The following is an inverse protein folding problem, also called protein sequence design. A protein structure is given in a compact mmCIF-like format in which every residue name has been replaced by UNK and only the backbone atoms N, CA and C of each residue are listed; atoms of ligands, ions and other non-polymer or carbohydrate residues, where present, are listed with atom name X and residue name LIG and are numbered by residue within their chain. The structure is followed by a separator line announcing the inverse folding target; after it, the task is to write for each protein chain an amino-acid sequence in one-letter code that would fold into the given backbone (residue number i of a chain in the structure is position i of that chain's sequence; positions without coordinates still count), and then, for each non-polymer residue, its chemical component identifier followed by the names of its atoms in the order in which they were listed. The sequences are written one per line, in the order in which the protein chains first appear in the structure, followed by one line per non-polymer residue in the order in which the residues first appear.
data_IF_831202746762
#
_entry.id   IF_831202746762
#
_cell.length_a   1.000
_cell.length_b   1.000
_cell.length_c   1.000
_cell.angle_alpha   90.00
_cell.angle_beta   90.00
_cell.angle_gamma   90.00
#
_symmetry.space_group_name_H-M   'P 1'
#
loop_
_entity.id
_entity.type
_entity.pdbx_description
1 polymer ?
#
# COMPACT_ATOMS: atom_id res chain seq x y z
N UNK A 1 -29.37 -39.82 -6.00
CA UNK A 1 -28.93 -39.02 -7.27
C UNK A 1 -27.53 -39.38 -7.47
N UNK A 2 -26.63 -40.09 -8.00
CA UNK A 2 -25.26 -40.51 -8.06
C UNK A 2 -24.21 -39.33 -9.33
N UNK A 3 -23.89 -38.39 -9.05
CA UNK A 3 -23.39 -37.65 -10.63
C UNK A 3 -22.48 -38.87 -10.96
N UNK A 4 -21.61 -39.21 -12.59
CA UNK A 4 -20.35 -39.49 -12.51
C UNK A 4 -19.42 -39.17 -11.66
N UNK A 5 -18.47 -39.96 -12.09
CA UNK A 5 -17.24 -40.25 -10.90
C UNK A 5 -16.64 -39.06 -11.94
N UNK A 6 -16.24 -38.18 -12.79
CA UNK A 6 -15.93 -37.01 -13.27
C UNK A 6 -16.06 -35.48 -13.14
N UNK A 7 -17.85 -35.78 -12.48
CA UNK A 7 -18.51 -34.63 -12.17
C UNK A 7 -18.50 -33.89 -11.07
N UNK A 8 -18.61 -33.13 -10.31
CA UNK A 8 -19.00 -32.21 -8.96
C UNK A 8 -20.28 -32.27 -8.68
N UNK A 9 -21.00 -32.89 -7.49
CA UNK A 9 -21.70 -32.63 -7.41
C UNK A 9 -22.50 -31.03 -6.55
N UNK A 10 -23.27 -30.36 -7.19
CA UNK A 10 -23.37 -28.86 -6.74
C UNK A 10 -24.80 -28.79 -5.77
N UNK A 11 -25.13 -28.44 -4.79
CA UNK A 11 -26.39 -28.04 -4.26
C UNK A 11 -26.81 -26.96 -4.34
N UNK A 12 -27.72 -26.61 -5.30
CA UNK A 12 -28.11 -25.49 -5.49
C UNK A 12 -29.55 -25.04 -4.50
N UNK A 13 -29.75 -23.87 -4.05
CA UNK A 13 -30.82 -23.65 -2.98
C UNK A 13 -32.05 -22.44 -3.90
N UNK A 14 -33.22 -23.16 -3.97
CA UNK A 14 -34.12 -21.94 -4.86
C UNK A 14 -35.11 -21.90 -3.80
N UNK A 15 -35.44 -20.66 -3.21
CA UNK A 15 -36.24 -20.96 -2.36
C UNK A 15 -36.41 -21.53 -0.74
N UNK A 16 -36.98 -22.47 -0.63
CA UNK A 16 -37.27 -23.84 0.54
C UNK A 16 -36.62 -24.81 -0.16
N UNK A 17 -36.59 -25.49 -1.54
CA UNK A 17 -36.12 -26.33 -2.30
C UNK A 17 -34.29 -26.51 -2.66
N UNK A 18 -34.27 -27.54 -2.21
CA UNK A 18 -32.86 -27.73 -2.74
C UNK A 18 -32.92 -28.75 -3.84
N UNK A 19 -32.04 -28.70 -4.78
CA UNK A 19 -31.65 -29.77 -5.85
C UNK A 19 -30.16 -29.30 -6.17
N UNK A 20 -30.00 -31.06 -6.92
CA UNK A 20 -28.42 -31.38 -7.20
C UNK A 20 -28.58 -31.68 -8.44
N UNK A 21 -27.30 -31.05 -8.87
CA UNK A 21 -26.88 -30.67 -10.03
C UNK A 21 -25.52 -30.69 -10.08
N UNK A 22 -25.11 -31.75 -11.39
CA UNK A 22 -23.81 -32.48 -11.45
C UNK A 22 -22.80 -31.76 -12.61
N UNK A 23 -22.30 -31.00 -12.32
CA UNK A 23 -20.91 -30.11 -13.27
C UNK A 23 -19.90 -30.54 -13.44
N UNK A 24 -19.42 -29.52 -14.38
CA UNK A 24 -18.15 -30.24 -14.73
C UNK A 24 -17.21 -29.28 -13.75
N UNK A 25 -17.34 -27.84 -13.43
CA UNK A 25 -16.77 -27.31 -12.61
C UNK A 25 -17.51 -26.36 -11.71
N UNK A 26 -17.01 -26.29 -10.68
CA UNK A 26 -17.78 -25.65 -9.45
C UNK A 26 -17.79 -23.93 -9.43
N UNK A 27 -19.13 -23.35 -9.86
CA UNK A 27 -19.60 -22.21 -9.80
C UNK A 27 -18.75 -21.00 -8.93
N UNK A 28 -18.47 -19.72 -9.30
CA UNK A 28 -17.34 -18.84 -8.62
C UNK A 28 -18.19 -18.84 -7.02
N UNK A 29 -17.65 -18.93 -6.16
CA UNK A 29 -17.42 -18.80 -4.30
C UNK A 29 -17.43 -20.22 -4.23
N UNK A 30 -17.04 -21.28 -5.09
CA UNK A 30 -16.95 -22.73 -4.37
C UNK A 30 -16.27 -23.87 -5.39
N UNK A 31 -15.47 -24.48 -4.85
CA UNK A 31 -14.02 -25.34 -4.75
C UNK A 31 -14.78 -26.81 -5.42
N UNK A 32 -13.82 -27.15 -6.04
CA UNK A 32 -14.00 -28.67 -6.24
C UNK A 32 -13.43 -29.49 -5.08
N UNK A 33 -14.49 -30.22 -4.32
CA UNK A 33 -13.86 -31.45 -2.91
C UNK A 33 -13.96 -32.71 -3.87
N UNK A 34 -12.71 -33.32 -3.96
CA UNK A 34 -12.33 -34.57 -4.02
C UNK A 34 -12.65 -35.61 -3.09
N UNK A 35 -13.56 -36.06 -2.47
CA UNK A 35 -13.69 -37.27 -1.38
C UNK A 35 -14.46 -38.75 -1.65
N UNK A 36 -13.91 -39.57 -0.99
CA UNK A 36 -13.61 -41.20 -1.37
C UNK A 36 -15.39 -41.28 -2.07
N UNK A 37 -16.36 -40.80 -1.62
CA UNK A 37 -17.77 -41.13 -2.02
C UNK A 37 -18.03 -40.25 -3.22
N UNK A 38 -17.54 -38.79 -3.40
CA UNK A 38 -18.21 -37.95 -4.33
C UNK A 38 -17.37 -37.07 -4.85
N UNK A 39 -17.43 -36.50 -5.84
CA UNK A 39 -16.68 -35.30 -6.19
C UNK A 39 -17.54 -33.95 -5.52
N UNK A 40 -17.48 -33.12 -4.70
CA UNK A 40 -18.71 -32.35 -4.43
C UNK A 40 -18.35 -30.77 -4.63
N UNK A 41 -19.11 -29.75 -5.10
CA UNK A 41 -18.69 -28.36 -4.90
C UNK A 41 -19.27 -28.02 -2.98
N UNK A 42 -17.74 -27.22 -3.05
CA UNK A 42 -17.95 -27.05 -1.87
C UNK A 42 -17.86 -25.42 -1.63
N UNK A 43 -18.20 -24.84 -0.70
CA UNK A 43 -18.47 -23.37 -0.66
C UNK A 43 -17.10 -22.96 0.12
N UNK A 44 -16.51 -21.81 -0.88
CA UNK A 44 -15.68 -21.23 0.17
C UNK A 44 -15.64 -20.08 1.62
N UNK A 45 -15.14 -20.68 2.38
CA UNK A 45 -15.00 -20.09 3.93
C UNK A 45 -13.96 -19.17 4.00
N UNK A 46 -13.51 -18.48 3.28
CA UNK A 46 -12.27 -17.61 3.20
C UNK A 46 -12.39 -16.16 3.20
N UNK A 47 -12.39 -15.31 4.24
CA UNK A 47 -12.52 -14.06 4.15
C UNK A 47 -11.94 -13.30 3.05
N UNK A 48 -12.65 -12.56 2.03
CA UNK A 48 -12.47 -11.63 1.29
C UNK A 48 -11.61 -12.56 -0.45
N UNK A 49 -11.74 -13.38 0.14
CA UNK A 49 -11.80 -14.14 -1.48
C UNK A 49 -12.98 -14.34 -2.30
N UNK A 50 -12.51 -14.45 -3.57
CA UNK A 50 -13.50 -14.39 -4.55
C UNK A 50 -13.13 -15.32 -5.02
N UNK A 51 -12.37 -16.49 -5.40
CA UNK A 51 -12.06 -17.83 -5.98
C UNK A 51 -10.97 -18.55 -5.11
N UNK A 52 -11.06 -20.18 -4.20
CA UNK A 52 -10.38 -20.46 -4.04
C UNK A 52 -9.77 -22.20 -4.66
N UNK A 53 -9.10 -22.57 -3.89
CA UNK A 53 -8.76 -24.09 -4.43
C UNK A 53 -9.01 -24.94 -3.44
N UNK A 54 -9.31 -24.52 -2.54
CA UNK A 54 -9.45 -25.54 -0.98
C UNK A 54 -10.20 -25.09 0.08
N UNK A 55 -10.41 -25.78 1.28
CA UNK A 55 -11.04 -24.99 2.39
C UNK A 55 -10.16 -24.03 2.76
N UNK A 56 -9.19 -23.95 2.84
CA UNK A 56 -8.24 -22.60 3.42
C UNK A 56 -7.11 -22.02 2.63
N UNK A 57 -7.36 -22.35 0.92
CA UNK A 57 -6.55 -21.77 0.43
C UNK A 57 -7.30 -21.15 -0.77
N UNK A 58 -6.67 -19.62 -1.07
CA UNK A 58 -7.64 -18.69 -1.51
C UNK A 58 -6.56 -18.22 -3.27
N UNK A 59 -7.34 -18.47 -4.46
CA UNK A 59 -6.03 -18.76 -5.39
C UNK A 59 -6.66 -16.89 -5.79
N UNK A 60 -7.90 -16.42 -5.50
CA UNK A 60 -8.38 -14.73 -5.92
C UNK A 60 -9.07 -14.30 -4.94
N UNK A 61 -8.13 -12.99 -4.62
CA UNK A 61 -8.51 -12.15 -3.30
C UNK A 61 -9.59 -11.51 -4.34
N UNK A 62 -10.48 -10.46 -3.58
CA UNK A 62 -11.03 -9.80 -3.80
C UNK A 62 -10.55 -8.37 -4.19
N UNK A 63 -11.27 -7.35 -4.87
CA UNK A 63 -10.34 -6.19 -5.19
C UNK A 63 -10.25 -5.17 -3.71
N UNK A 64 -8.80 -5.00 -3.90
CA UNK A 64 -8.89 -4.28 -2.70
C UNK A 64 -7.99 -5.01 -1.50
N UNK A 65 -7.72 -6.30 -1.54
CA UNK A 65 -7.24 -7.43 -0.79
C UNK A 65 -5.76 -7.64 -1.67
N UNK A 66 -4.41 -8.33 -0.93
CA UNK A 66 -3.56 -8.76 -1.19
C UNK A 66 -3.74 -10.27 -0.90
N UNK A 67 -3.39 -10.66 -2.03
CA UNK A 67 -2.86 -12.91 -1.12
C UNK A 67 -1.68 -12.93 -0.96
N UNK A 68 -1.65 -13.32 0.20
CA UNK A 68 -0.38 -14.23 0.42
C UNK A 68 -0.74 -15.59 1.64
N UNK A 69 0.41 -16.24 1.26
CA UNK A 69 0.25 -18.14 1.28
C UNK A 69 -1.50 -18.29 1.34
N UNK A 70 -2.72 -17.93 0.26
CA UNK A 70 -3.70 -18.66 0.25
C UNK A 70 -4.68 -17.87 0.98
N UNK A 71 -4.52 -16.41 1.73
CA UNK A 71 -5.27 -15.94 2.29
C UNK A 71 -4.91 -14.46 1.60
N UNK A 72 -6.44 -13.67 1.94
CA UNK A 72 -6.25 -12.63 1.56
C UNK A 72 -6.28 -11.27 2.73
N UNK A 73 -5.70 -10.18 2.57
CA UNK A 73 -5.40 -9.57 3.59
C UNK A 73 -5.36 -7.95 2.84
N UNK A 74 -5.72 -6.80 3.90
CA UNK A 74 -5.72 -5.84 3.41
C UNK A 74 -4.59 -4.87 2.90
N UNK A 75 -3.63 -5.36 4.04
CA UNK A 75 -2.22 -4.69 4.02
C UNK A 75 -1.70 -5.96 4.18
N UNK A 76 -0.42 -6.03 3.46
CA UNK A 76 0.91 -7.47 3.87
C UNK A 76 1.09 -7.27 4.77
N UNK A 77 1.60 -8.57 5.48
CA UNK A 77 2.12 -8.87 6.96
C UNK A 77 3.63 -8.34 6.61
N UNK A 78 4.62 -8.22 8.19
CA UNK A 78 5.82 -8.08 7.96
C UNK A 78 6.80 -8.37 7.11
N UNK A 79 7.62 -8.11 6.48
CA UNK A 79 8.35 -8.19 5.65
C UNK A 79 8.14 -8.46 4.02
N UNK A 80 6.70 -7.95 4.05
CA UNK A 80 6.13 -8.59 2.80
C UNK A 80 5.93 -7.05 1.95
N UNK A 81 5.94 -6.81 0.61
CA UNK A 81 5.14 -5.87 0.03
C UNK A 81 4.36 -5.83 -0.60
N UNK A 82 3.32 -5.14 -0.87
CA UNK A 82 1.99 -5.27 -2.04
C UNK A 82 2.27 -5.47 -3.18
N UNK A 83 1.78 -6.11 -4.20
CA UNK A 83 2.66 -5.88 -5.48
C UNK A 83 1.44 -5.52 -6.61
N UNK A 84 1.48 -4.27 -6.96
CA UNK A 84 0.11 -3.83 -7.86
C UNK A 84 -0.24 -4.52 -8.91
N UNK A 85 0.62 -5.35 -9.67
CA UNK A 85 0.30 -5.95 -11.09
C UNK A 85 -0.03 -7.21 -10.72
N UNK A 86 -0.46 -8.08 -9.34
CA UNK A 86 -0.58 -9.26 -9.54
C UNK A 86 -1.97 -9.48 -8.25
N UNK A 87 -1.26 -8.08 -7.63
CA UNK A 87 -2.30 -8.39 -5.87
C UNK A 87 -2.16 -9.20 -5.18
N UNK A 88 -0.67 -9.41 -5.27
CA UNK A 88 0.02 -10.48 -3.94
C UNK A 88 0.70 -9.88 -3.08
N UNK A 89 0.97 -9.94 -1.85
CA UNK A 89 2.25 -10.01 -0.85
C UNK A 89 3.42 -10.93 -1.27
N UNK A 90 4.29 -9.61 -1.96
CA UNK A 90 5.91 -10.48 -2.46
C UNK A 90 6.70 -10.17 -1.20
N UNK A 91 7.98 -11.38 -1.25
CA UNK A 91 8.65 -10.77 -0.39
C UNK A 91 9.56 -9.43 -0.55
N UNK A 92 9.16 -8.47 0.39
CA UNK A 92 9.59 -6.92 0.32
C UNK A 92 10.97 -6.77 0.82
N UNK A 93 11.67 -5.24 0.49
CA UNK A 93 12.82 -5.18 0.74
C UNK A 93 12.93 -5.52 2.06
N UNK A 94 14.12 -6.56 2.11
CA UNK A 94 14.73 -6.21 3.85
C UNK A 94 15.51 -5.17 3.77
N UNK A 95 15.12 -4.19 4.85
CA UNK A 95 15.56 -2.91 5.21
C UNK A 95 16.91 -3.19 6.64
N UNK A 96 17.42 -2.56 6.92
CA UNK A 96 18.69 -2.30 7.91
C UNK A 96 18.21 -1.83 8.89
N UNK A 97 19.14 -1.36 9.68
CA UNK A 97 18.63 -0.64 11.26
C UNK A 97 18.71 0.83 10.58
N UNK A 98 18.28 1.89 11.29
CA UNK A 98 18.05 3.30 10.58
C UNK A 98 19.74 3.90 11.52
N UNK A 99 20.20 4.27 10.69
CA UNK A 99 21.55 5.37 11.28
C UNK A 99 21.33 6.21 12.30
N UNK A 100 22.36 6.92 13.08
CA UNK A 100 21.81 7.47 13.82
C UNK A 100 21.21 9.05 13.08
N UNK A 101 20.86 10.01 13.65
CA UNK A 101 20.56 11.34 13.43
C UNK A 101 21.81 11.83 12.88
N UNK A 102 21.95 12.39 11.52
CA UNK A 102 22.64 13.44 11.15
C UNK A 102 22.19 14.58 12.26
N UNK A 103 23.11 15.60 11.77
CA UNK A 103 23.39 16.84 13.00
C UNK A 103 22.65 17.58 12.65
N UNK A 104 21.66 18.43 13.63
CA UNK A 104 20.86 18.89 12.89
C UNK A 104 21.20 20.41 12.22
N UNK A 105 20.66 20.58 11.19
CA UNK A 105 21.07 21.63 10.33
C UNK A 105 20.38 22.37 9.53
N UNK A 106 20.60 23.59 9.02
CA UNK A 106 19.53 24.47 8.30
C UNK A 106 19.96 24.92 7.18
N UNK A 107 20.41 24.52 5.77
CA UNK A 107 21.30 25.35 4.56
C UNK A 107 22.84 25.10 5.13
N UNK A 108 22.80 23.65 5.35
CA UNK A 108 24.40 23.35 5.72
C UNK A 108 24.67 23.80 6.47
N UNK A 109 24.17 25.23 7.99
CA UNK A 109 24.50 25.55 8.92
C UNK A 109 24.37 24.96 10.03
N UNK A 110 24.99 25.12 11.23
CA UNK A 110 24.14 24.62 12.67
C UNK A 110 24.18 25.78 13.05
N UNK A 111 24.16 27.02 13.09
CA UNK A 111 24.24 28.07 13.82
C UNK A 111 23.21 29.26 13.03
N UNK A 112 22.63 30.40 13.93
CA UNK A 112 21.44 31.01 13.45
C UNK A 112 20.21 31.60 13.03
N UNK A 113 19.75 29.69 13.78
CA UNK A 113 18.94 29.48 13.42
C UNK A 113 17.91 28.41 14.44
N UNK A 114 16.45 28.51 15.03
CA UNK A 114 16.45 28.22 16.54
C UNK A 114 15.55 26.28 16.12
N UNK A 115 15.76 26.52 14.70
CA UNK A 115 15.10 25.34 14.08
C UNK A 115 15.42 24.49 12.76
N UNK A 116 15.99 23.05 12.83
CA UNK A 116 16.86 22.63 11.94
C UNK A 116 16.47 21.71 11.20
N UNK A 117 16.72 20.47 10.20
CA UNK A 117 16.15 19.24 9.87
C UNK A 117 17.53 18.41 10.23
N UNK A 118 17.19 17.29 10.60
CA UNK A 118 17.76 16.21 10.61
C UNK A 118 17.47 15.17 10.05
N UNK A 119 18.61 14.38 8.79
CA UNK A 119 18.07 13.29 8.55
C UNK A 119 18.85 12.77 8.55
N UNK A 120 18.56 11.10 8.92
CA UNK A 120 19.33 10.02 8.78
C UNK A 120 18.60 8.94 7.74
N UNK A 121 19.80 7.73 7.23
CA UNK A 121 19.83 6.89 6.32
C UNK A 121 19.54 5.53 6.48
N UNK A 122 18.85 4.32 6.02
CA UNK A 122 19.16 2.94 6.46
C UNK A 122 19.53 2.46 5.09
N UNK A 123 19.97 1.38 4.80
CA UNK A 123 20.31 0.44 3.47
C UNK A 123 19.03 -0.61 3.43
N UNK A 124 19.00 -0.76 2.06
CA UNK A 124 18.57 -2.21 1.72
C UNK A 124 19.64 -3.21 1.82
N UNK A 125 19.27 -4.32 2.66
CA UNK A 125 19.99 -5.25 3.14
C UNK A 125 19.60 -6.29 1.63
N UNK A 126 18.56 -6.39 1.67
CA UNK A 126 17.82 -7.96 0.52
C UNK A 126 17.09 -6.77 -0.22
N UNK A 127 17.17 -7.00 -1.35
CA UNK A 127 16.94 -6.66 -2.67
C UNK A 127 15.48 -7.62 -2.79
N UNK A 128 14.35 -7.07 -3.10
CA UNK A 128 13.07 -8.39 -3.86
C UNK A 128 13.80 -8.72 -5.29
N UNK A 129 13.75 -10.47 -5.30
CA UNK A 129 13.80 -10.58 -6.70
C UNK A 129 12.88 -10.91 -7.71
N UNK A 130 11.97 -10.04 -8.01
CA UNK A 130 11.37 -9.13 -8.62
C UNK A 130 11.46 -7.28 -8.56
N UNK A 131 11.88 -7.20 -9.99
CA UNK A 131 12.22 -5.89 -10.24
C UNK A 131 11.24 -4.87 -10.31
N UNK A 132 9.95 -5.55 -10.02
CA UNK A 132 8.78 -4.33 -9.87
C UNK A 132 8.33 -3.99 -8.59
N UNK A 133 8.83 -4.86 -7.65
CA UNK A 133 8.68 -4.43 -6.13
C UNK A 133 9.45 -2.95 -5.78
N UNK A 134 8.73 -1.55 -5.68
CA UNK A 134 9.40 -0.46 -4.92
C UNK A 134 9.71 -0.67 -3.39
N UNK A 135 11.16 -0.48 -3.27
CA UNK A 135 11.68 -0.38 -1.61
C UNK A 135 11.19 0.80 -1.14
N UNK A 136 10.85 0.20 0.57
CA UNK A 136 10.54 1.60 1.40
C UNK A 136 11.40 2.76 0.85
N UNK A 137 11.03 4.12 1.77
CA UNK A 137 12.00 5.45 1.97
C UNK A 137 13.31 4.74 2.91
N UNK A 138 14.67 4.62 2.60
CA UNK A 138 15.30 4.75 2.54
C UNK A 138 16.37 6.22 3.68
N UNK A 139 15.26 7.18 3.52
CA UNK A 139 16.05 8.25 4.40
C UNK A 139 14.94 9.28 4.75
N UNK A 140 15.12 9.46 5.92
CA UNK A 140 13.93 10.05 6.84
C UNK A 140 14.39 11.08 7.50
N UNK A 141 13.64 12.50 6.91
CA UNK A 141 14.03 13.64 7.84
C UNK A 141 12.78 14.42 8.86
N UNK A 142 13.36 14.88 9.93
CA UNK A 142 12.67 15.09 10.89
C UNK A 142 13.69 16.84 11.40
N UNK A 143 12.28 17.51 11.86
CA UNK A 143 12.65 19.11 12.47
C UNK A 143 13.29 18.56 13.77
N UNK A 144 14.07 19.33 14.29
CA UNK A 144 15.16 19.48 15.40
C UNK A 144 15.22 20.76 15.71
N UNK A 145 15.72 21.05 17.40
CA UNK A 145 15.99 21.85 17.80
C UNK A 145 17.26 22.19 17.44
N UNK A 146 17.76 23.86 17.80
CA UNK A 146 19.11 24.20 17.16
C UNK A 146 19.03 24.85 18.45
N UNK A 147 20.46 24.32 18.98
CA UNK A 147 21.34 25.05 19.83
C UNK A 147 21.47 26.95 19.21
N UNK A 148 21.03 28.31 19.77
CA UNK A 148 21.03 29.39 19.03
C UNK A 148 21.76 30.20 19.41
N UNK A 149 23.06 30.11 18.21
CA UNK A 149 24.62 30.05 18.62
C UNK A 149 24.72 31.20 16.77
N UNK A 150 25.44 32.46 17.27
CA UNK A 150 25.49 33.09 16.05
C UNK A 150 26.42 32.70 15.44
N UNK A 151 26.22 32.68 13.51
CA UNK A 151 27.62 31.81 12.65
C UNK A 151 28.85 32.60 13.08
N UNK A 152 29.82 31.93 12.96
CA UNK A 152 31.27 32.64 12.95
C UNK A 152 31.37 33.26 11.34
N UNK A 153 31.76 34.44 11.34
CA UNK A 153 31.55 35.60 9.95
C UNK A 153 30.12 36.06 9.76
N UNK A 154 28.84 35.99 10.12
CA UNK A 154 27.76 36.59 10.07
C UNK A 154 28.33 38.12 10.05
N UNK A 155 27.83 38.90 9.31
CA UNK A 155 27.93 40.17 8.67
C UNK A 155 26.11 40.45 9.02
N UNK A 156 25.86 41.28 10.28
CA UNK A 156 24.96 41.92 10.36
C UNK A 156 23.87 42.73 8.95
N UNK A 157 23.35 41.94 8.68
CA UNK A 157 21.87 42.35 7.74
C UNK A 157 20.88 42.76 8.13
N UNK A 158 20.47 44.08 8.06
CA UNK A 158 19.08 44.08 8.85
C UNK A 158 17.71 43.52 8.35
N UNK A 159 17.03 43.02 9.16
CA UNK A 159 16.01 42.72 8.99
C UNK A 159 15.13 43.25 8.48
N UNK A 160 15.32 43.84 7.07
CA UNK A 160 13.72 44.83 6.97
C UNK A 160 13.50 44.55 5.24
N UNK A 161 13.47 43.56 4.77
CA UNK A 161 12.91 42.54 3.75
C UNK A 161 11.73 41.78 3.92
N UNK A 162 12.02 40.98 4.94
CA UNK A 162 11.45 39.60 5.08
C UNK A 162 9.97 39.46 5.02
N UNK A 163 9.30 40.36 5.32
CA UNK A 163 7.46 41.29 5.46
C UNK A 163 6.86 41.01 4.25
N UNK A 164 7.66 41.88 3.27
CA UNK A 164 6.91 41.89 2.24
C UNK A 164 7.34 40.41 1.03
N UNK A 165 8.24 40.10 1.45
CA UNK A 165 7.94 38.37 0.19
C UNK A 165 6.91 37.30 0.76
N UNK A 166 7.18 37.09 1.98
CA UNK A 166 6.20 36.43 2.59
C UNK A 166 4.70 36.46 2.36
N UNK A 167 4.18 37.44 2.09
CA UNK A 167 2.64 37.99 1.62
C UNK A 167 2.83 38.13 0.29
N UNK A 168 3.93 38.22 -0.56
CA UNK A 168 3.66 37.72 -1.96
C UNK A 168 3.86 36.48 -2.44
N UNK A 169 4.49 35.76 -1.34
CA UNK A 169 4.47 33.77 -1.68
C UNK A 169 3.22 33.28 -1.43
N UNK A 170 2.47 33.71 -0.28
CA UNK A 170 1.36 33.36 0.02
C UNK A 170 -0.05 33.74 -1.14
N UNK A 171 0.39 35.46 -1.54
CA UNK A 171 -1.09 35.08 -2.67
C UNK A 171 -0.53 34.47 -4.47
N UNK A 172 0.83 33.67 -3.85
CA UNK A 172 1.13 32.82 -5.23
C UNK A 172 1.04 31.57 -5.05
N UNK A 173 0.67 31.00 -3.84
CA UNK A 173 0.64 29.56 -3.70
C UNK A 173 -1.45 29.97 -3.49
N UNK A 174 -1.62 30.67 -3.02
CA UNK A 174 -3.59 30.76 -3.15
C UNK A 174 -3.56 30.85 -4.81
N UNK A 175 -3.33 31.46 -5.52
CA UNK A 175 -3.15 31.68 -7.21
C UNK A 175 -3.15 30.03 -8.06
N UNK A 176 -2.40 29.36 -7.51
CA UNK A 176 -1.56 28.13 -7.79
C UNK A 176 -2.80 27.51 -7.32
N UNK A 177 -3.54 27.43 -5.85
CA UNK A 177 -4.10 26.47 -5.48
C UNK A 177 -5.72 27.03 -6.01
N UNK A 178 -5.98 27.82 -6.14
CA UNK A 178 -6.87 28.34 -6.89
C UNK A 178 -7.39 27.68 -8.95
N UNK A 179 -6.27 27.65 -9.57
CA UNK A 179 -6.05 27.13 -10.58
C UNK A 179 -6.11 25.59 -10.62
N UNK A 180 -5.79 25.04 -9.35
CA UNK A 180 -5.70 23.26 -9.62
C UNK A 180 -7.37 23.21 -9.16
N UNK A 181 -7.86 23.82 -8.38
CA UNK A 181 -9.36 23.85 -8.59
C UNK A 181 -10.21 23.71 -9.71
N UNK A 182 -9.84 24.92 -10.50
CA UNK A 182 -10.66 25.03 -11.45
C UNK A 182 -10.29 24.25 -13.12
N UNK A 183 -9.37 23.74 -12.52
CA UNK A 183 -9.08 22.42 -13.85
C UNK A 183 -9.55 21.10 -13.06
N UNK A 184 -9.37 20.69 -11.89
CA UNK A 184 -10.07 19.79 -11.03
C UNK A 184 -11.71 19.65 -11.26
N UNK A 185 -12.34 20.92 -11.62
CA UNK A 185 -13.78 21.21 -11.89
C UNK A 185 -14.34 21.55 -13.46
N UNK A 186 -13.49 21.16 -14.39
CA UNK A 186 -13.28 21.11 -15.65
C UNK A 186 -13.68 19.26 -15.82
N UNK A 187 -12.23 18.77 -14.68
CA UNK A 187 -12.51 16.78 -15.34
C UNK A 187 -14.05 16.32 -14.97
N UNK A 188 -14.69 16.96 -14.35
CA UNK A 188 -15.83 16.75 -13.74
C UNK A 188 -17.16 17.14 -14.64
N UNK A 189 -17.40 18.08 -15.76
CA UNK A 189 -18.06 18.36 -16.78
C UNK A 189 -18.15 17.53 -18.08
N UNK A 190 -17.41 16.90 -18.34
CA UNK A 190 -16.74 15.77 -19.24
C UNK A 190 -17.11 14.12 -19.37
N UNK A 191 -17.75 13.84 -18.43
CA UNK A 191 -17.90 12.43 -18.74
C UNK A 191 -19.67 12.42 -17.97
#
# INVERSE_FOLDING_TARGET
MRCQPKLFFFLRREGMRQYGECLHSCPSGYYGARAPDMNRCSRCRIENCDSCFSRDFCTKCKAGFYLHRGRCFEECPDGFAPFEETMECVEGCEVGPWREWGVCSRNNKTCGFKWGLETRTRQIIKKPAKDSVQCPTIAESRRCKMAMRHCPGGKRTPKMKDKRNKKKKRKLLERAQEQHIVVLSSDRAGQ
#
